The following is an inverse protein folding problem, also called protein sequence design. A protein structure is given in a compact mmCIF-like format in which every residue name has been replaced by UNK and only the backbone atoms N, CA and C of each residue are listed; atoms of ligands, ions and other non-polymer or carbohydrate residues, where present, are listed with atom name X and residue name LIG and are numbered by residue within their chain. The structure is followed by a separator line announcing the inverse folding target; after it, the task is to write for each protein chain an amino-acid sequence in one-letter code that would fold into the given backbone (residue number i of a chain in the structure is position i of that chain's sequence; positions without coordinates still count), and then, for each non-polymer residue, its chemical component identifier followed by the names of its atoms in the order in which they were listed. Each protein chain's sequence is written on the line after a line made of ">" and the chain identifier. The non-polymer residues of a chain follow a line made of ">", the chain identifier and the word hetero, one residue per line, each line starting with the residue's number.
data_IF_505832266229
#
_entry.id   IF_505832266229
#
_cell.length_a   1.000
_cell.length_b   1.000
_cell.length_c   1.000
_cell.angle_alpha   90.00
_cell.angle_beta   90.00
_cell.angle_gamma   90.00
#
_symmetry.space_group_name_H-M   'P 1'
#
loop_
_entity.id
_entity.type
_entity.pdbx_description
1 polymer ?
#
# COMPACT_ATOMS: atom_id res chain seq x y z
N UNK A 1 34.62 33.08 64.53
CA UNK A 1 33.54 32.38 64.51
C UNK A 1 32.49 32.75 63.72
N UNK A 2 32.37 34.21 63.37
CA UNK A 2 31.45 34.71 62.49
C UNK A 2 31.59 34.54 60.86
N UNK A 3 32.72 34.60 60.12
CA UNK A 3 33.38 33.72 59.21
C UNK A 3 33.08 32.92 58.79
N UNK A 4 32.93 31.77 59.54
CA UNK A 4 32.46 30.69 59.33
C UNK A 4 30.69 30.45 59.27
N UNK A 5 30.22 30.75 60.13
CA UNK A 5 29.15 30.67 59.78
C UNK A 5 28.15 31.28 58.26
N UNK A 6 29.21 32.17 57.70
CA UNK A 6 28.55 33.15 57.01
C UNK A 6 29.08 32.07 55.54
N UNK A 7 29.89 31.48 55.69
CA UNK A 7 30.61 30.36 54.83
C UNK A 7 29.35 29.32 54.53
N UNK A 8 28.79 28.82 56.01
CA UNK A 8 27.99 28.04 55.47
C UNK A 8 26.51 27.91 54.92
N UNK A 9 26.40 29.50 55.44
CA UNK A 9 24.97 30.24 55.03
C UNK A 9 24.90 30.34 53.26
N UNK A 10 26.22 30.45 52.71
CA UNK A 10 26.53 30.90 51.15
C UNK A 10 26.46 29.41 50.46
N UNK A 11 27.02 28.38 51.32
CA UNK A 11 26.91 27.04 50.45
C UNK A 11 25.36 26.93 50.45
N UNK A 12 24.94 27.00 51.61
CA UNK A 12 23.05 26.30 51.62
C UNK A 12 22.21 27.17 50.60
N UNK A 13 22.62 28.69 50.04
CA UNK A 13 21.91 29.29 49.22
C UNK A 13 22.53 28.34 47.98
N UNK A 14 23.47 27.71 47.36
CA UNK A 14 23.80 27.05 46.22
C UNK A 14 23.14 26.32 46.12
N UNK A 15 22.53 24.70 47.23
CA UNK A 15 22.18 23.93 46.88
C UNK A 15 20.29 23.87 46.94
N UNK A 16 19.55 25.14 46.83
CA UNK A 16 18.17 25.27 46.16
C UNK A 16 18.12 25.68 44.81
N UNK A 17 19.30 25.09 43.67
CA UNK A 17 18.86 25.04 42.46
C UNK A 17 17.78 23.43 42.16
N UNK A 18 16.31 24.27 42.79
CA UNK A 18 15.65 22.95 42.27
C UNK A 18 15.04 23.06 41.35
N UNK A 19 15.76 22.21 40.54
CA UNK A 19 15.56 21.70 38.76
C UNK A 19 14.08 21.65 38.90
N UNK A 20 13.36 22.49 38.41
CA UNK A 20 11.96 23.08 37.92
C UNK A 20 12.07 21.61 36.53
N UNK A 21 11.99 20.21 36.75
CA UNK A 21 11.71 19.16 35.81
C UNK A 21 10.61 19.62 34.87
N UNK A 22 11.64 20.83 33.80
CA UNK A 22 10.37 20.69 32.33
C UNK A 22 9.72 19.51 32.39
N UNK A 23 8.27 19.31 32.01
CA UNK A 23 7.57 18.45 31.86
C UNK A 23 7.85 18.40 30.39
N UNK A 24 9.14 17.47 30.12
CA UNK A 24 9.36 16.30 28.53
C UNK A 24 8.25 16.68 28.11
N UNK A 25 7.25 17.52 27.62
CA UNK A 25 6.58 16.88 26.33
C UNK A 25 7.09 15.55 25.97
N UNK A 26 6.81 14.47 25.92
CA UNK A 26 7.30 13.84 25.04
C UNK A 26 6.62 14.12 23.80
N UNK A 27 7.23 14.87 22.68
CA UNK A 27 7.14 14.92 21.53
C UNK A 27 6.57 13.45 20.97
N UNK A 28 5.60 12.99 21.04
CA UNK A 28 5.25 11.73 20.59
C UNK A 28 6.03 12.16 18.99
N UNK A 29 7.21 11.53 18.87
CA UNK A 29 8.11 10.98 17.51
C UNK A 29 6.80 10.62 16.84
N UNK A 30 6.05 11.21 15.94
CA UNK A 30 5.03 10.45 15.09
C UNK A 30 6.42 10.18 14.23
N UNK A 31 6.74 9.19 14.15
CA UNK A 31 7.17 8.10 13.13
C UNK A 31 6.11 8.00 12.33
N UNK A 32 6.27 8.57 11.69
CA UNK A 32 5.07 8.18 10.30
C UNK A 32 5.41 6.59 9.67
N UNK A 33 5.77 5.86 10.59
CA UNK A 33 6.06 4.75 10.05
C UNK A 33 4.86 4.47 8.57
N UNK A 34 5.75 5.00 7.21
CA UNK A 34 5.00 4.89 6.16
C UNK A 34 4.96 2.97 5.76
N UNK A 35 3.59 2.59 5.90
CA UNK A 35 2.84 1.78 5.53
C UNK A 35 3.19 1.34 3.91
N UNK A 36 3.84 -0.04 4.16
CA UNK A 36 4.13 -0.79 3.26
C UNK A 36 2.92 -0.37 2.01
N UNK A 37 3.05 -0.23 0.58
CA UNK A 37 1.84 -0.35 -0.56
C UNK A 37 2.60 -0.33 -1.40
N UNK A 38 1.89 -1.26 -2.47
CA UNK A 38 2.22 -1.51 -3.74
C UNK A 38 1.65 -2.08 -4.64
N UNK A 39 1.58 -1.02 -5.86
CA UNK A 39 0.62 -2.07 -6.68
C UNK A 39 1.35 -2.76 -8.33
N UNK A 40 0.41 -3.58 -8.20
CA UNK A 40 0.62 -4.38 -9.70
C UNK A 40 0.00 -5.78 -10.13
N UNK A 41 0.48 -6.12 -11.28
CA UNK A 41 -0.12 -7.78 -10.95
C UNK A 41 0.08 -8.58 -10.26
N UNK A 42 -0.84 -9.32 -9.58
CA UNK A 42 -1.18 -10.49 -8.68
C UNK A 42 -0.77 -11.76 -9.54
N UNK A 43 -0.72 -12.96 -8.62
CA UNK A 43 -0.07 -14.57 -9.42
C UNK A 43 -1.51 -15.16 -8.77
N UNK A 44 -2.44 -15.39 -9.60
CA UNK A 44 -3.36 -16.18 -8.92
C UNK A 44 -3.00 -17.85 -8.49
N UNK A 45 -2.89 -18.35 -7.44
CA UNK A 45 -2.80 -19.38 -7.30
C UNK A 45 -3.70 -20.29 -7.91
N UNK A 46 -2.60 -21.46 -8.14
CA UNK A 46 -3.26 -23.04 -8.93
C UNK A 46 -2.49 -23.63 -8.23
N UNK A 47 -2.73 -25.09 -8.29
CA UNK A 47 -1.86 -26.31 -7.76
C UNK A 47 -1.24 -26.43 -9.04
N UNK A 48 -1.24 -26.31 -10.35
CA UNK A 48 -0.20 -26.27 -11.42
C UNK A 48 0.59 -25.40 -11.40
N UNK A 49 0.99 -24.40 -10.93
CA UNK A 49 1.92 -22.95 -10.11
C UNK A 49 2.91 -23.94 -9.45
N UNK A 50 2.04 -24.55 -8.06
CA UNK A 50 2.76 -25.29 -7.23
C UNK A 50 3.83 -26.42 -7.96
N UNK A 51 3.03 -27.33 -8.42
CA UNK A 51 3.36 -28.60 -8.92
C UNK A 51 4.97 -28.14 -10.13
N UNK A 52 4.63 -27.23 -10.95
CA UNK A 52 5.75 -26.41 -11.90
C UNK A 52 6.53 -26.02 -11.27
N UNK A 53 6.62 -25.41 -9.61
CA UNK A 53 7.74 -24.91 -8.81
C UNK A 53 7.60 -23.76 -9.35
N UNK A 54 6.80 -22.97 -9.98
CA UNK A 54 6.57 -21.32 -10.60
C UNK A 54 6.42 -20.72 -8.78
N UNK A 55 5.66 -21.25 -8.07
CA UNK A 55 5.16 -20.81 -6.54
C UNK A 55 5.52 -22.19 -5.65
N UNK A 56 6.72 -21.73 -4.65
CA UNK A 56 7.34 -22.98 -4.29
C UNK A 56 6.21 -23.23 -3.20
N UNK A 57 5.48 -22.77 -2.54
CA UNK A 57 4.44 -23.10 -1.25
C UNK A 57 2.96 -22.93 -1.79
N UNK A 58 2.36 -24.17 -0.69
CA UNK A 58 1.40 -24.54 -0.97
C UNK A 58 0.21 -23.31 -0.08
N UNK A 59 -0.88 -22.69 -0.96
CA UNK A 59 -1.79 -21.74 -0.58
C UNK A 59 -2.77 -22.30 -0.38
N UNK A 60 -3.84 -22.08 1.01
CA UNK A 60 -5.03 -22.65 1.07
C UNK A 60 -5.87 -21.81 -0.07
N UNK A 61 -6.77 -22.51 -0.86
CA UNK A 61 -7.67 -21.72 -1.95
C UNK A 61 -8.88 -20.84 -1.17
N UNK A 62 -9.08 -21.30 -0.17
CA UNK A 62 -10.46 -21.15 0.86
C UNK A 62 -9.86 -19.96 1.66
N UNK A 63 -9.10 -19.32 2.03
CA UNK A 63 -8.62 -19.10 3.04
C UNK A 63 -8.23 -17.48 2.58
N UNK A 64 -8.25 -16.47 3.24
CA UNK A 64 -8.00 -15.07 2.71
C UNK A 64 -6.36 -14.69 3.00
N UNK A 65 -5.79 -15.88 1.95
CA UNK A 65 -4.27 -15.67 2.48
C UNK A 65 -3.90 -14.85 1.12
N UNK A 66 -2.17 -14.45 1.14
CA UNK A 66 -1.62 -13.83 -0.11
C UNK A 66 -0.17 -14.31 0.79
N UNK A 67 0.53 -14.42 -0.37
CA UNK A 67 1.72 -14.70 -0.46
C UNK A 67 2.75 -12.77 -1.48
N UNK A 68 3.27 -12.46 -0.10
CA UNK A 68 4.03 -10.89 -0.10
C UNK A 68 5.17 -11.01 0.26
N UNK A 69 6.59 -10.63 -0.72
CA UNK A 69 7.82 -10.82 -0.39
C UNK A 69 8.54 -10.06 0.59
N UNK A 70 7.98 -8.65 0.88
CA UNK A 70 8.35 -7.52 1.49
C UNK A 70 7.61 -7.51 2.99
N UNK A 71 6.78 -8.10 2.98
CA UNK A 71 5.86 -8.53 4.28
C UNK A 71 6.42 -9.37 4.88
N UNK A 72 6.35 -9.78 6.04
CA UNK A 72 6.47 -10.06 7.49
C UNK A 72 4.64 -11.14 7.47
N UNK A 73 5.45 -12.84 7.29
CA UNK A 73 4.35 -13.64 7.94
C UNK A 73 2.91 -13.35 8.79
N UNK A 74 2.16 -13.15 9.17
CA UNK A 74 0.82 -12.57 9.91
C UNK A 74 0.31 -11.64 9.82
N UNK A 75 1.47 -10.68 8.35
CA UNK A 75 0.45 -9.27 8.73
C UNK A 75 -0.55 -9.09 7.77
N UNK A 76 -1.46 -8.22 8.44
CA UNK A 76 -3.04 -8.17 7.52
C UNK A 76 -2.76 -6.81 7.09
N UNK A 77 -3.32 -6.92 5.44
CA UNK A 77 -3.09 -5.98 4.34
C UNK A 77 -4.50 -6.11 3.67
N UNK A 78 -4.93 -5.23 3.43
CA UNK A 78 -5.78 -4.59 2.72
C UNK A 78 -5.63 -4.64 1.53
N UNK A 79 -6.27 -5.32 0.36
CA UNK A 79 -6.43 -5.96 -0.80
C UNK A 79 -7.28 -5.30 -1.88
N UNK A 80 -7.03 -4.08 -2.47
CA UNK A 80 -7.78 -3.54 -3.57
C UNK A 80 -7.55 -3.80 -4.88
N UNK A 81 -9.07 -4.20 -6.09
CA UNK A 81 -8.68 -4.46 -7.16
C UNK A 81 -8.80 -2.78 -7.33
N UNK A 82 -8.34 -2.89 -8.37
CA UNK A 82 -7.99 -1.03 -8.76
C UNK A 82 -9.21 -0.73 -9.99
N UNK A 83 -9.20 -2.11 -10.54
CA UNK A 83 -10.25 -1.94 -11.66
C UNK A 83 -11.80 -1.44 -11.19
N UNK A 84 -12.33 -2.61 -9.90
CA UNK A 84 -13.54 -1.97 -9.46
C UNK A 84 -13.83 -1.06 -8.67
N UNK A 85 -12.64 -1.04 -7.35
CA UNK A 85 -12.48 -0.58 -6.05
C UNK A 85 -12.90 -1.28 -5.21
N UNK A 86 -13.27 -2.73 -5.34
CA UNK A 86 -13.36 -3.74 -4.07
C UNK A 86 -12.18 -3.83 -3.52
N UNK A 87 -12.56 -4.16 -2.29
CA UNK A 87 -11.38 -4.23 -1.38
C UNK A 87 -11.67 -5.29 -0.39
N UNK A 88 -11.08 -5.74 0.25
CA UNK A 88 -10.63 -6.84 1.47
C UNK A 88 -9.78 -7.04 2.65
N UNK A 89 -9.19 -7.65 3.45
CA UNK A 89 -8.37 -7.35 4.22
C UNK A 89 -8.44 -9.03 4.58
N UNK A 90 -6.95 -9.25 3.92
CA UNK A 90 -6.28 -10.62 4.06
C UNK A 90 -4.73 -10.76 4.78
N UNK A 91 -4.39 -11.84 4.65
CA UNK A 91 -3.29 -12.27 5.63
C UNK A 91 -2.28 -12.86 5.32
N UNK A 92 -0.90 -12.29 5.36
CA UNK A 92 0.21 -12.70 4.76
C UNK A 92 0.47 -13.95 5.22
N UNK A 93 0.27 -15.16 4.57
CA UNK A 93 0.62 -16.30 4.72
C UNK A 93 2.27 -16.81 4.27
N UNK A 94 2.99 -17.74 4.17
CA UNK A 94 4.23 -18.22 4.50
C UNK A 94 5.13 -17.26 3.07
N UNK A 95 5.85 -17.24 3.58
CA UNK A 95 7.36 -16.55 2.68
C UNK A 95 7.33 -17.73 1.55
N UNK A 96 6.95 -16.89 0.14
CA UNK A 96 7.09 -17.91 -1.10
C UNK A 96 7.90 -17.53 -2.15
N UNK A 97 8.27 -18.17 -3.16
CA UNK A 97 8.79 -17.80 -4.07
C UNK A 97 8.15 -17.74 -4.92
N UNK A 98 8.10 -16.60 -6.35
CA UNK A 98 7.15 -16.51 -7.35
C UNK A 98 7.76 -15.47 -8.37
N UNK A 99 7.58 -15.03 -9.58
CA UNK A 99 7.85 -14.24 -10.58
C UNK A 99 8.02 -13.31 -9.91
N UNK A 100 8.55 -12.06 -10.46
CA UNK A 100 9.04 -10.60 -9.85
C UNK A 100 8.14 -9.65 -10.62
N UNK A 101 7.89 -10.04 -11.58
CA UNK A 101 6.63 -9.42 -12.37
C UNK A 101 5.62 -9.68 -11.41
N UNK A 102 5.04 -9.89 -10.64
CA UNK A 102 3.94 -10.41 -9.60
C UNK A 102 4.18 -9.48 -8.53
N UNK A 103 3.65 -8.29 -7.56
CA UNK A 103 3.53 -7.82 -6.42
C UNK A 103 2.84 -9.26 -5.60
N UNK A 104 2.41 -9.75 -5.86
CA UNK A 104 1.91 -10.76 -4.78
C UNK A 104 1.35 -12.41 -5.54
N UNK A 105 0.93 -13.59 -4.61
CA UNK A 105 0.55 -14.54 -4.95
C UNK A 105 -1.12 -14.49 -4.34
N UNK A 106 -1.83 -14.64 -4.62
CA UNK A 106 -3.74 -14.62 -3.96
C UNK A 106 -3.86 -15.89 -3.76
N UNK A 107 -4.88 -16.19 -3.32
CA UNK A 107 -5.77 -17.40 -3.16
C UNK A 107 -6.73 -17.26 -4.03
N UNK A 108 -7.43 -18.35 -4.46
CA UNK A 108 -9.19 -18.10 -5.34
C UNK A 108 -9.90 -17.38 -4.59
N UNK A 109 -10.04 -17.26 -3.45
CA UNK A 109 -11.02 -16.86 -2.54
C UNK A 109 -11.02 -15.58 -2.79
N UNK A 110 -10.03 -14.46 -2.81
CA UNK A 110 -9.65 -13.53 -2.80
C UNK A 110 -9.97 -12.98 -3.60
N UNK A 111 -9.39 -13.92 -5.08
CA UNK A 111 -10.09 -13.37 -6.40
C UNK A 111 -11.69 -13.35 -6.56
N UNK A 112 -12.40 -13.92 -6.39
CA UNK A 112 -13.46 -14.31 -6.24
C UNK A 112 -14.16 -13.38 -5.35
N UNK A 113 -14.02 -12.74 -4.27
CA UNK A 113 -14.70 -11.86 -3.20
C UNK A 113 -14.38 -10.53 -3.91
N UNK A 114 -13.00 -9.84 -4.83
CA UNK A 114 -12.77 -8.58 -5.44
C UNK A 114 -13.13 -8.96 -6.73
N UNK A 115 -13.85 -9.76 -7.21
CA UNK A 115 -14.26 -9.58 -8.45
C UNK A 115 -13.28 -9.84 -9.36
N UNK A 116 -12.31 -10.21 -9.73
CA UNK A 116 -10.64 -9.76 -10.27
C UNK A 116 -11.26 -10.74 -11.38
N UNK A 117 -11.19 -9.60 -12.66
CA UNK A 117 -10.13 -10.35 -14.17
C UNK A 117 -8.98 -11.20 -14.25
N UNK A 118 -8.87 -12.35 -14.32
CA UNK A 118 -7.82 -13.19 -14.70
C UNK A 118 -7.13 -12.80 -15.30
N UNK A 119 -7.64 -12.16 -16.58
CA UNK A 119 -6.61 -11.74 -17.76
C UNK A 119 -5.97 -10.44 -17.18
N UNK A 120 -6.24 -9.42 -16.62
CA UNK A 120 -5.97 -8.31 -15.77
C UNK A 120 -5.97 -8.17 -13.84
N UNK A 121 -5.76 -9.03 -13.33
CA UNK A 121 -5.33 -8.94 -11.99
C UNK A 121 -4.70 -7.76 -11.08
N UNK A 122 -4.74 -6.54 -11.56
CA UNK A 122 -4.20 -5.72 -11.25
C UNK A 122 -4.63 -4.81 -9.89
N UNK A 123 -3.86 -5.47 -8.33
CA UNK A 123 -4.31 -4.70 -7.27
C UNK A 123 -3.35 -3.71 -6.71
N UNK A 124 -3.86 -3.19 -5.58
CA UNK A 124 -3.16 -2.14 -4.49
C UNK A 124 -2.86 -3.43 -3.51
N UNK A 125 -1.61 -3.75 -2.66
CA UNK A 125 -1.45 -4.20 -1.56
C UNK A 125 -0.83 -3.26 -0.32
N UNK A 126 -1.90 -2.63 0.69
CA UNK A 126 -1.90 -2.07 1.73
C UNK A 126 -1.79 -2.52 2.79
N UNK A 127 -0.08 -2.86 3.42
CA UNK A 127 -0.17 -2.84 5.10
C UNK A 127 -0.94 -2.56 6.37
N UNK A 128 -1.67 -3.26 7.00
CA UNK A 128 -2.46 -2.37 7.98
C UNK A 128 -1.76 -2.73 9.50
N UNK A 129 -0.99 -1.46 9.92
CA UNK A 129 -0.05 -1.14 10.95
C UNK A 129 -1.40 -2.01 12.20
N UNK A 130 -0.73 -2.85 13.06
CA UNK A 130 -1.38 -2.64 14.17
C UNK A 130 -1.69 -1.49 15.36
N UNK A 131 -0.94 -0.76 15.02
CA UNK A 131 -1.70 0.89 15.67
C UNK A 131 -2.55 1.76 15.09
N UNK A 132 -2.71 1.49 13.75
CA UNK A 132 -3.52 2.30 12.94
C UNK A 132 -5.48 1.24 12.83
N UNK A 133 -5.60 0.67 13.86
CA UNK A 133 -7.02 -0.41 14.32
C UNK A 133 -7.59 1.23 15.20
N UNK A 134 -7.85 1.91 14.37
CA UNK A 134 -9.03 2.83 14.69
C UNK A 134 -9.95 2.09 15.83
N UNK A 135 -9.83 2.28 17.54
CA UNK A 135 -9.99 1.56 18.54
C UNK A 135 -11.37 3.09 18.10
N UNK A 136 -12.41 2.77 17.88
CA UNK A 136 -13.48 3.43 17.61
C UNK A 136 -13.87 3.90 19.07
N UNK A 137 -13.37 4.75 19.35
CA UNK A 137 -13.58 5.86 20.85
C UNK A 137 -15.39 5.84 21.23
N UNK A 138 -15.81 4.59 21.96
CA UNK A 138 -17.23 4.95 22.00
C UNK A 138 -17.70 6.33 22.06
N UNK A 139 -18.08 6.96 21.04
CA UNK A 139 -18.68 8.48 21.15
C UNK A 139 -19.43 8.85 22.44
N UNK A 140 -18.75 9.65 23.16
CA UNK A 140 -19.12 10.08 24.44
C UNK A 140 -20.72 11.32 23.78
N UNK A 141 -21.62 9.95 23.83
CA UNK A 141 -23.20 10.85 23.86
C UNK A 141 -23.11 11.82 25.17
N UNK A 142 -23.15 12.80 24.58
CA UNK A 142 -23.82 14.08 25.18
C UNK A 142 -25.46 13.78 25.90
N UNK A 143 -25.40 14.66 26.96
CA UNK A 143 -27.18 13.95 27.25
C UNK A 143 -27.67 14.95 26.81
N UNK A 144 -27.75 15.84 26.35
CA UNK A 144 -28.50 16.73 24.63
C UNK A 144 -28.69 15.99 24.18
N UNK A 145 -27.98 15.25 23.48
CA UNK A 145 -28.26 13.70 22.02
C UNK A 145 -28.94 13.06 22.63
N UNK A 146 -29.33 12.50 24.17
CA UNK A 146 -29.99 11.55 24.88
C UNK A 146 -31.67 12.03 24.49
N UNK A 147 -32.06 13.23 24.80
CA UNK A 147 -33.10 13.90 24.76
C UNK A 147 -33.91 13.92 23.59
N UNK A 148 -33.46 14.45 22.63
CA UNK A 148 -33.29 13.95 20.83
C UNK A 148 -34.03 12.78 20.79
N UNK A 149 -32.87 11.76 20.83
CA UNK A 149 -33.07 10.46 20.43
C UNK A 149 -34.55 10.12 20.82
N UNK A 150 -35.16 10.24 22.31
CA UNK A 150 -36.08 9.95 22.83
C UNK A 150 -37.30 10.38 22.39
N UNK A 151 -37.05 11.54 21.94
CA UNK A 151 -38.48 12.72 21.26
C UNK A 151 -38.56 12.12 19.70
N UNK A 152 -37.79 11.79 18.55
CA UNK A 152 -37.77 11.42 17.70
C UNK A 152 -38.74 9.92 17.68
N UNK A 153 -40.18 10.14 16.98
CA UNK A 153 -41.58 9.30 16.49
C UNK A 153 -41.08 8.18 16.02
N UNK A 154 -40.80 6.96 16.40
CA UNK A 154 -40.21 5.47 15.63
C UNK A 154 -40.87 4.96 14.85
N UNK A 155 -41.92 5.75 14.62
CA UNK A 155 -43.49 5.02 13.77
C UNK A 155 -43.00 5.58 12.25
N UNK A 156 -42.00 5.14 11.26
CA UNK A 156 -42.37 5.49 10.04
C UNK A 156 -40.96 4.80 9.16
N UNK A 157 -39.89 3.92 9.84
CA UNK A 157 -39.37 3.38 9.52
C UNK A 157 -39.65 2.14 9.18
N UNK A 158 -40.29 1.67 8.04
CA UNK A 158 -40.60 0.19 7.27
C UNK A 158 -39.18 -0.15 6.79
N UNK A 159 -39.19 -1.72 7.44
CA UNK A 159 -37.64 -2.29 7.46
C UNK A 159 -37.65 -3.03 5.97
N UNK A 160 -38.63 -3.40 5.38
CA UNK A 160 -39.01 -3.49 3.82
C UNK A 160 -37.94 -2.35 2.96
N UNK A 161 -37.31 -1.19 2.93
CA UNK A 161 -36.75 -0.54 2.50
C UNK A 161 -35.17 -0.86 2.20
N UNK A 162 -34.63 -1.57 3.30
CA UNK A 162 -33.50 -1.78 3.42
C UNK A 162 -32.94 -2.96 2.49
N UNK A 163 -33.71 -4.00 2.07
CA UNK A 163 -33.19 -5.00 0.95
C UNK A 163 -33.81 -4.81 -0.53
N UNK A 164 -34.00 -3.26 -0.57
CA UNK A 164 -34.14 -3.15 -2.45
C UNK A 164 -32.04 -3.00 -2.76
N UNK A 165 -31.36 -4.17 -3.04
CA UNK A 165 -30.29 -4.09 -3.38
C UNK A 165 -30.61 -3.53 -4.45
N UNK A 166 -30.44 -2.27 -4.79
CA UNK A 166 -30.71 -1.52 -6.11
C UNK A 166 -29.51 -2.46 -7.02
N UNK A 167 -29.69 -3.36 -7.87
CA UNK A 167 -28.99 -3.62 -8.44
C UNK A 167 -28.24 -2.37 -9.73
N UNK A 168 -27.26 -2.04 -8.96
CA UNK A 168 -26.34 -0.71 -9.72
C UNK A 168 -26.00 -1.85 -10.95
N UNK A 169 -26.19 -1.55 -12.35
CA UNK A 169 -25.81 -1.92 -13.57
C UNK A 169 -24.59 -1.86 -13.24
N UNK A 170 -23.94 -2.35 -13.21
CA UNK A 170 -22.40 -2.53 -12.62
C UNK A 170 -21.86 -2.33 -14.47
N UNK A 171 -21.87 -0.96 -15.25
CA UNK A 171 -21.23 -0.70 -16.11
C UNK A 171 -19.83 -1.62 -16.40
N UNK A 172 -19.87 -2.53 -17.10
CA UNK A 172 -18.98 -3.44 -17.40
C UNK A 172 -18.00 -2.18 -17.82
N UNK A 173 -16.95 -1.75 -17.12
CA UNK A 173 -16.08 -0.67 -18.26
C UNK A 173 -14.96 -1.48 -18.81
N UNK A 174 -15.49 -2.04 -19.73
CA UNK A 174 -14.14 -2.22 -20.79
C UNK A 174 -13.27 -1.20 -20.73
N UNK A 175 -12.43 -1.35 -20.21
CA UNK A 175 -11.60 -0.76 -19.64
C UNK A 175 -10.20 -1.24 -20.24
N UNK A 176 -10.11 -0.60 -21.51
CA UNK A 176 -9.12 -0.93 -22.72
C UNK A 176 -7.35 -1.35 -21.75
N UNK A 177 -6.55 -2.59 -21.98
CA UNK A 177 -5.59 -2.58 -21.12
C UNK A 177 -4.59 -1.88 -21.99
N UNK A 178 -4.30 -0.85 -20.75
CA UNK A 178 -3.11 0.42 -21.04
C UNK A 178 -2.25 0.09 -19.71
N UNK A 179 -0.88 0.37 -20.28
CA UNK A 179 0.31 0.01 -18.28
C UNK A 179 1.40 -0.05 -19.44
N UNK A 180 2.37 0.83 -18.53
CA UNK A 180 3.62 1.44 -18.44
C UNK A 180 4.52 0.73 -17.07
N UNK A 181 5.92 0.59 -17.76
CA UNK A 181 6.65 0.23 -16.73
C UNK A 181 7.23 1.67 -16.79
N UNK A 182 7.49 2.08 -15.31
CA UNK A 182 8.35 3.09 -15.01
C UNK A 182 9.29 2.91 -14.26
N UNK A 183 10.33 3.32 -15.06
CA UNK A 183 11.91 3.21 -14.34
C UNK A 183 12.40 3.94 -13.39
N UNK A 184 12.42 4.82 -13.50
CA UNK A 184 12.58 5.73 -12.18
C UNK A 184 11.96 7.51 -13.03
N UNK A 185 12.12 7.88 -11.87
CA UNK A 185 11.68 9.22 -12.16
C UNK A 185 13.23 10.59 -11.77
N UNK A 186 13.40 11.46 -12.55
CA UNK A 186 14.66 12.27 -12.49
C UNK A 186 14.23 14.12 -12.19
N UNK A 187 15.07 14.61 -11.86
CA UNK A 187 14.67 15.70 -11.57
C UNK A 187 15.51 17.16 -12.60
N UNK A 188 16.82 16.23 -13.43
CA UNK A 188 17.03 16.84 -14.73
C UNK A 188 16.61 16.17 -15.73
N UNK A 189 16.35 16.65 -16.84
CA UNK A 189 16.35 15.84 -18.48
C UNK A 189 17.59 15.51 -18.62
N UNK A 190 18.40 16.01 -19.09
CA UNK A 190 19.52 15.32 -19.30
C UNK A 190 19.92 13.72 -18.80
N UNK A 191 19.79 13.76 -17.35
CA UNK A 191 19.59 12.34 -16.85
C UNK A 191 18.68 11.19 -17.23
N UNK A 192 17.55 12.18 -17.49
CA UNK A 192 16.83 10.88 -17.79
C UNK A 192 17.40 10.43 -19.28
N UNK A 193 17.83 11.47 -20.38
CA UNK A 193 18.34 10.96 -21.23
C UNK A 193 19.59 10.07 -21.65
N UNK A 194 20.25 10.31 -20.17
CA UNK A 194 21.09 9.46 -20.11
C UNK A 194 20.84 7.75 -19.93
N UNK A 195 19.49 7.40 -18.97
CA UNK A 195 18.95 6.79 -18.19
C UNK A 195 18.44 5.93 -19.81
N UNK A 196 17.77 6.89 -20.43
CA UNK A 196 17.37 6.48 -21.63
C UNK A 196 17.99 5.87 -22.68
N UNK A 197 19.21 5.98 -22.63
CA UNK A 197 20.56 5.30 -23.88
C UNK A 197 20.73 4.29 -22.75
N UNK A 198 21.30 4.42 -21.81
CA UNK A 198 21.36 3.15 -21.00
C UNK A 198 20.76 1.86 -21.56
N UNK A 199 19.48 2.09 -21.28
CA UNK A 199 18.29 0.83 -21.47
C UNK A 199 18.15 0.91 -22.95
N UNK A 200 18.34 1.72 -23.98
CA UNK A 200 18.81 1.40 -25.18
C UNK A 200 19.87 0.29 -25.79
N UNK A 201 20.81 0.52 -25.19
CA UNK A 201 22.52 -0.07 -24.81
C UNK A 201 22.32 -1.42 -24.31
N UNK A 202 21.94 -1.34 -23.22
CA UNK A 202 22.18 -2.37 -22.09
C UNK A 202 20.93 -3.66 -22.05
N UNK A 203 19.70 -3.37 -22.69
CA UNK A 203 18.23 -4.29 -22.31
C UNK A 203 17.83 -4.41 -23.97
N UNK A 204 16.64 -5.60 -24.54
CA UNK A 204 16.45 -5.91 -25.65
C UNK A 204 15.26 -4.67 -25.79
N UNK A 205 14.75 -3.80 -24.52
CA UNK A 205 13.88 -3.04 -25.02
C UNK A 205 14.46 -1.43 -25.64
N UNK A 206 14.01 -1.48 -27.38
CA UNK A 206 14.53 -0.45 -27.88
C UNK A 206 14.00 1.17 -27.93
N UNK A 207 12.55 0.85 -27.19
CA UNK A 207 11.68 2.35 -27.07
C UNK A 207 11.09 2.84 -25.87
N UNK A 208 12.70 2.92 -24.71
CA UNK A 208 12.74 4.04 -23.61
C UNK A 208 11.65 5.22 -24.06
N UNK A 209 10.99 5.79 -23.51
CA UNK A 209 10.39 7.18 -23.40
C UNK A 209 10.45 8.00 -22.61
N UNK A 210 10.40 9.44 -22.19
CA UNK A 210 10.72 9.92 -21.10
C UNK A 210 9.41 11.34 -21.41
N UNK A 211 8.63 11.44 -20.57
CA UNK A 211 7.51 12.29 -20.12
C UNK A 211 8.17 13.29 -18.52
N UNK A 212 7.78 14.20 -19.28
CA UNK A 212 8.24 15.84 -18.90
C UNK A 212 6.41 15.84 -17.40
N UNK A 213 6.73 15.01 -16.09
CA UNK A 213 5.76 14.82 -15.39
C UNK A 213 5.37 16.64 -14.68
N UNK A 214 6.47 17.45 -14.36
CA UNK A 214 6.53 18.78 -13.44
C UNK A 214 7.70 18.86 -14.36
N UNK A 215 8.07 20.30 -13.74
CA UNK A 215 9.02 21.20 -14.58
C UNK A 215 9.99 20.56 -13.73
N UNK A 216 10.39 19.61 -12.47
CA UNK A 216 11.77 19.56 -11.52
C UNK A 216 11.40 17.97 -11.92
N UNK A 217 10.28 16.93 -12.55
CA UNK A 217 10.30 16.14 -12.66
C UNK A 217 9.97 15.08 -13.84
N UNK A 218 10.80 14.40 -14.64
CA UNK A 218 11.09 13.53 -15.76
C UNK A 218 10.84 12.44 -15.79
N UNK A 219 9.39 11.39 -16.05
CA UNK A 219 9.60 10.13 -16.05
C UNK A 219 10.35 9.32 -17.35
N UNK A 220 11.29 8.64 -17.10
CA UNK A 220 11.97 7.18 -17.81
C UNK A 220 10.66 5.94 -17.82
N UNK A 221 10.23 5.49 -18.55
CA UNK A 221 9.34 3.96 -18.60
C UNK A 221 9.25 3.85 -19.94
N UNK A 222 8.56 2.48 -20.18
CA UNK A 222 8.29 1.95 -21.21
C UNK A 222 7.35 1.49 -21.26
N UNK A 223 6.56 1.49 -23.13
CA UNK A 223 5.07 1.22 -23.14
C UNK A 223 4.45 2.43 -23.74
N UNK A 224 3.40 2.46 -24.26
CA UNK A 224 2.18 1.94 -23.38
C UNK A 224 2.03 0.44 -23.95
N UNK A 225 2.19 -0.27 -22.97
CA UNK A 225 1.68 -2.16 -23.31
C UNK A 225 -0.16 -2.30 -23.71
N UNK A 226 -0.27 -2.93 -24.45
CA UNK A 226 -1.67 -3.18 -25.01
C UNK A 226 -2.37 -5.24 -24.39
N UNK A 227 -1.53 -5.60 -23.60
CA UNK A 227 -1.47 -6.52 -23.22
C UNK A 227 -0.31 -6.90 -22.24
N UNK A 228 -0.90 -8.34 -21.39
CA UNK A 228 -0.16 -8.74 -20.66
C UNK A 228 1.30 -9.18 -20.54
N UNK A 229 1.29 -10.21 -21.73
CA UNK A 229 2.73 -10.94 -22.50
C UNK A 229 3.67 -9.90 -22.96
N UNK A 230 3.01 -9.01 -23.40
CA UNK A 230 4.49 -8.21 -23.81
C UNK A 230 4.77 -7.14 -22.76
N UNK A 231 4.00 -7.06 -21.50
CA UNK A 231 4.03 -5.93 -20.80
C UNK A 231 5.24 -6.83 -19.70
N UNK A 232 5.24 -8.54 -19.45
CA UNK A 232 5.90 -9.25 -19.09
C UNK A 232 7.04 -9.30 -19.35
N UNK A 233 7.21 -9.62 -20.63
CA UNK A 233 8.34 -9.77 -21.63
C UNK A 233 9.18 -8.72 -21.26
N UNK A 234 8.83 -7.48 -21.74
CA UNK A 234 9.46 -6.23 -21.33
C UNK A 234 9.65 -6.14 -19.82
N UNK A 235 9.12 -6.14 -18.70
CA UNK A 235 9.15 -6.31 -17.73
C UNK A 235 10.88 -7.40 -16.97
N UNK A 236 10.47 -8.45 -17.70
CA UNK A 236 11.96 -9.17 -17.56
C UNK A 236 13.01 -8.82 -17.65
N UNK A 237 12.85 -8.35 -19.30
CA UNK A 237 14.39 -8.25 -19.84
C UNK A 237 14.40 -6.80 -19.27
N UNK A 238 13.88 -5.96 -18.65
CA UNK A 238 14.25 -5.11 -18.20
C UNK A 238 14.86 -4.65 -16.67
N UNK A 239 14.19 -5.84 -16.05
CA UNK A 239 14.52 -6.59 -14.38
C UNK A 239 16.12 -7.20 -14.57
N UNK A 240 16.78 -7.73 -15.62
CA UNK A 240 18.03 -7.63 -15.87
C UNK A 240 19.03 -6.80 -15.54
N UNK A 241 18.67 -5.30 -15.43
CA UNK A 241 19.35 -4.28 -15.01
C UNK A 241 19.50 -3.77 -13.91
N UNK A 242 18.93 -4.57 -12.87
CA UNK A 242 18.77 -4.17 -11.23
C UNK A 242 18.38 -2.99 -11.39
N UNK A 243 17.34 -2.81 -11.98
CA UNK A 243 16.72 -1.11 -11.18
C UNK A 243 16.15 -1.69 -9.71
N UNK A 244 15.89 -0.47 -9.00
CA UNK A 244 15.29 -0.79 -7.20
C UNK A 244 13.83 -0.62 -7.63
N UNK A 245 13.63 0.38 -8.44
CA UNK A 245 12.55 0.43 -8.10
C UNK A 245 10.97 0.51 -9.58
N UNK A 246 11.16 -0.62 -9.88
CA UNK A 246 10.59 -0.66 -10.93
C UNK A 246 8.60 -0.84 -10.66
N UNK A 247 8.25 -0.34 -10.98
CA UNK A 247 6.88 -0.57 -11.46
C UNK A 247 5.87 -0.13 -12.50
N UNK A 248 4.67 -1.24 -12.62
CA UNK A 248 3.87 -0.87 -13.37
C UNK A 248 2.65 0.20 -13.05
N UNK A 249 2.59 0.92 -14.11
CA UNK A 249 1.70 1.52 -13.66
C UNK A 249 0.65 1.62 -14.52
N UNK A 250 -1.20 1.74 -14.19
CA UNK A 250 -1.86 2.16 -15.28
C UNK A 250 -1.60 3.32 -16.39
N UNK A 251 -1.95 3.58 -17.27
CA UNK A 251 -1.46 4.45 -18.48
C UNK A 251 -3.07 5.03 -18.62
N UNK A 252 -3.80 5.98 -18.23
CA UNK A 252 -5.10 6.84 -18.33
C UNK A 252 -4.97 7.48 -19.31
#
# INVERSE_FOLDING_TARGET
>A
MLYNNILFITIFLFLTNCTTGSLVKNKANNFVVNAYSNKGFALIYSEDLYERKIVNKKIDERALIIFQKNLKINTQVKITNILNNKSLIGTVGKNSKYPSFNNSVLSKRIVEELDLDENQPYVEILQILENSIFVAQKAKTYDEEKYVAIKAPIDSISINDLNIVKKDNTKVFNRKFSYIIKIADFYFNDTAKMMLNRIKTESLNKNPKIKKISDKKYRVYLGPFTNINSLQKSYNDISILEFENLEIIKND
#
